data_IF_668638410525
#
_entry.id   IF_668638410525
#
_cell.length_a   1.000
_cell.length_b   1.000
_cell.length_c   1.000
_cell.angle_alpha   90.00
_cell.angle_beta   90.00
_cell.angle_gamma   90.00
#
_symmetry.space_group_name_H-M   'P 1'
#
loop_
_entity.id
_entity.type
_entity.pdbx_description
1 polymer ?
#
# COMPACT_ATOMS: atom_id res chain seq x y z
N UNK A 1 -2.66 -14.78 11.06
CA UNK A 1 -3.82 -14.71 10.27
C UNK A 1 -3.31 -14.13 8.98
N UNK A 2 -2.54 -13.25 8.36
CA UNK A 2 -2.03 -12.53 7.40
C UNK A 2 -1.55 -13.73 6.82
N UNK A 3 -0.11 -14.26 7.26
CA UNK A 3 0.58 -15.26 6.58
C UNK A 3 -0.06 -16.30 6.20
N UNK A 4 -0.77 -16.91 6.68
CA UNK A 4 -1.49 -18.32 6.90
C UNK A 4 -2.42 -17.77 5.29
N UNK A 5 -3.05 -17.21 5.13
CA UNK A 5 -3.84 -17.01 4.15
C UNK A 5 -3.00 -16.10 3.10
N UNK A 6 -2.14 -15.43 3.19
CA UNK A 6 -1.51 -14.79 2.18
C UNK A 6 -0.49 -15.16 1.65
N UNK A 7 0.14 -16.00 2.47
CA UNK A 7 1.94 -16.19 2.23
C UNK A 7 2.66 -15.05 3.15
N UNK A 8 3.97 -14.98 2.35
CA UNK A 8 4.87 -13.66 2.72
C UNK A 8 3.88 -12.61 1.79
N UNK A 9 3.96 -11.36 1.93
CA UNK A 9 3.49 -10.45 1.59
C UNK A 9 3.00 -8.81 2.05
N UNK A 10 3.25 -7.81 1.31
CA UNK A 10 3.09 -6.49 1.57
C UNK A 10 1.45 -6.55 2.94
N UNK A 11 1.84 -6.12 4.35
CA UNK A 11 0.82 -5.75 5.10
C UNK A 11 0.39 -4.34 5.10
N UNK A 12 1.31 -3.69 5.14
CA UNK A 12 1.23 -2.04 5.63
C UNK A 12 2.48 -1.35 4.46
N UNK A 13 2.11 -0.78 3.87
CA UNK A 13 2.13 0.65 3.07
C UNK A 13 2.04 2.00 3.85
N UNK A 14 3.11 2.08 4.50
CA UNK A 14 3.42 3.31 5.42
C UNK A 14 3.73 4.82 4.90
N UNK A 15 3.35 5.76 5.01
CA UNK A 15 3.47 7.49 4.92
C UNK A 15 4.27 8.08 5.81
N UNK A 16 5.37 8.79 5.69
CA UNK A 16 5.57 9.47 6.24
C UNK A 16 4.90 11.17 6.41
N UNK A 17 4.71 11.47 7.62
CA UNK A 17 3.54 12.66 7.33
C UNK A 17 3.90 13.51 8.36
N UNK A 18 3.33 14.77 8.54
CA UNK A 18 3.56 15.83 9.36
C UNK A 18 2.79 15.98 10.65
N UNK A 19 1.18 14.99 10.51
CA UNK A 19 0.69 15.27 11.60
C UNK A 19 -0.75 14.15 11.39
N UNK A 20 -0.04 13.09 12.60
CA UNK A 20 -0.12 11.73 11.51
C UNK A 20 -1.82 11.57 12.97
N UNK A 21 -1.72 12.49 13.59
CA UNK A 21 -3.19 12.17 14.83
C UNK A 21 -4.31 13.03 13.60
N UNK A 22 -3.98 14.06 13.21
CA UNK A 22 -5.08 15.35 12.33
C UNK A 22 -5.56 14.28 11.21
N UNK A 23 -4.24 13.66 10.09
CA UNK A 23 -4.91 12.88 9.10
C UNK A 23 -5.71 11.57 9.73
N UNK A 24 -5.53 10.70 10.11
CA UNK A 24 -6.14 9.93 10.87
C UNK A 24 -7.52 10.26 11.50
N UNK A 25 -7.76 11.30 11.99
CA UNK A 25 -8.93 12.26 12.63
C UNK A 25 -10.20 12.32 11.12
N UNK A 26 -9.32 12.82 10.46
CA UNK A 26 -10.03 13.46 9.04
C UNK A 26 -10.17 12.33 8.05
N UNK A 27 -9.38 11.38 8.17
CA UNK A 27 -9.80 9.51 7.59
C UNK A 27 -10.88 9.20 7.93
N UNK A 28 -10.93 8.79 9.23
CA UNK A 28 -12.22 8.39 10.46
C UNK A 28 -13.20 8.69 9.72
N UNK A 29 -13.34 10.19 10.02
CA UNK A 29 -14.71 11.23 10.05
C UNK A 29 -15.23 10.99 8.61
N UNK A 30 -14.53 10.68 7.10
CA UNK A 30 -14.47 10.58 5.81
C UNK A 30 -15.08 8.99 5.47
N UNK A 31 -15.29 8.60 7.03
CA UNK A 31 -15.68 6.79 6.75
C UNK A 31 -14.33 5.72 6.53
N UNK A 32 -13.21 6.51 6.94
CA UNK A 32 -12.11 5.01 6.88
C UNK A 32 -12.17 4.18 8.11
N UNK A 33 -11.59 2.97 7.90
CA UNK A 33 -11.94 2.36 8.85
C UNK A 33 -10.42 2.59 9.93
N UNK A 34 -10.56 2.40 11.26
CA UNK A 34 -9.85 2.70 12.15
C UNK A 34 -8.91 1.48 12.59
N UNK A 35 -7.84 1.24 11.88
CA UNK A 35 -7.31 0.36 12.87
C UNK A 35 -6.16 0.26 13.88
N UNK A 36 -5.69 1.44 14.32
CA UNK A 36 -4.95 1.63 15.28
C UNK A 36 -5.33 3.03 15.33
N UNK A 37 -5.83 3.79 16.74
CA UNK A 37 -5.65 4.85 17.50
C UNK A 37 -4.30 5.51 17.55
N UNK A 38 -4.83 6.69 17.17
CA UNK A 38 -2.80 7.62 16.95
C UNK A 38 -2.52 7.52 18.35
N UNK A 39 -1.27 6.49 18.63
CA UNK A 39 -0.19 6.25 19.66
C UNK A 39 1.16 6.93 19.23
N UNK A 40 1.88 6.50 20.64
CA UNK A 40 3.13 7.24 20.56
C UNK A 40 4.20 6.24 21.31
N UNK A 41 5.72 6.39 20.37
CA UNK A 41 6.10 5.69 20.81
C UNK A 41 7.18 6.58 20.83
N UNK A 42 8.29 6.23 21.79
CA UNK A 42 9.46 6.99 22.43
C UNK A 42 10.95 6.42 22.82
N UNK A 43 11.91 6.69 22.62
CA UNK A 43 13.13 6.41 23.10
C UNK A 43 14.08 7.81 23.43
N UNK A 44 15.31 7.15 24.09
CA UNK A 44 16.57 8.40 24.00
C UNK A 44 16.65 9.42 22.90
N UNK A 45 16.19 8.79 21.02
CA UNK A 45 16.46 10.08 19.83
C UNK A 45 14.95 10.61 19.56
N UNK A 46 14.27 10.42 20.60
CA UNK A 46 12.75 11.07 20.70
C UNK A 46 11.47 10.62 20.53
N UNK A 47 10.64 11.35 19.73
CA UNK A 47 9.04 10.31 20.17
C UNK A 47 8.90 10.32 17.98
N UNK A 48 8.08 9.21 18.11
CA UNK A 48 7.07 8.85 16.80
C UNK A 48 5.82 9.16 17.25
N UNK A 49 5.00 9.72 16.42
CA UNK A 49 3.56 9.61 16.49
C UNK A 49 3.28 9.09 15.70
N UNK A 50 1.97 7.34 15.31
CA UNK A 50 1.70 6.95 14.48
C UNK A 50 0.44 6.63 14.16
N UNK A 51 -0.43 6.24 13.41
CA UNK A 51 -1.89 5.93 13.80
C UNK A 51 -1.67 5.10 11.93
N UNK A 52 -3.11 4.52 12.12
CA UNK A 52 -3.27 2.94 11.29
C UNK A 52 -4.48 2.69 10.52
N UNK A 53 -4.94 2.98 9.62
CA UNK A 53 -6.29 3.30 8.58
C UNK A 53 -6.47 1.82 7.73
N UNK A 54 -7.27 1.20 7.43
CA UNK A 54 -7.56 0.15 6.54
C UNK A 54 -7.66 0.76 5.32
N UNK A 55 -7.22 -0.20 4.41
CA UNK A 55 -7.53 0.53 2.63
C UNK A 55 -8.22 -1.12 2.26
N UNK A 56 -7.95 -1.22 0.93
CA UNK A 56 -8.26 -2.61 0.21
C UNK A 56 -7.68 -4.26 0.80
N UNK A 57 -8.84 -5.15 0.66
CA UNK A 57 -8.16 -6.38 1.22
C UNK A 57 -8.11 -6.03 2.48
N UNK A 58 -6.68 -6.98 3.02
CA UNK A 58 -6.22 -6.92 4.81
C UNK A 58 -4.97 -5.58 4.42
N UNK A 59 -4.78 -4.94 3.71
CA UNK A 59 -3.62 -4.05 4.13
C UNK A 59 -4.06 -3.13 4.45
N UNK A 60 -3.02 -2.07 5.09
CA UNK A 60 -3.57 -1.02 5.99
C UNK A 60 -2.06 0.05 5.13
N UNK A 61 -2.56 0.87 6.11
CA UNK A 61 -1.67 2.54 6.22
C UNK A 61 -1.15 2.97 7.23
N UNK A 62 -0.10 2.82 7.55
CA UNK A 62 0.28 3.63 8.78
C UNK A 62 0.77 4.80 8.52
N UNK A 63 0.56 6.02 8.91
CA UNK A 63 1.30 7.37 9.07
C UNK A 63 1.92 7.36 9.88
N UNK A 64 3.64 8.14 9.97
CA UNK A 64 4.52 8.31 10.74
C UNK A 64 5.00 9.49 10.19
N UNK A 65 4.79 9.91 11.68
CA UNK A 65 5.06 11.24 12.17
C UNK A 65 6.38 11.42 12.91
N UNK A 66 7.51 11.67 12.19
CA UNK A 66 8.63 10.89 12.77
C UNK A 66 9.62 12.98 12.68
N UNK A 67 9.13 13.80 13.03
CA UNK A 67 9.60 14.91 13.11
C UNK A 67 10.51 15.31 14.11
N UNK A 68 9.96 14.98 15.37
CA UNK A 68 10.43 14.37 16.78
C UNK A 68 11.56 13.51 16.97
N UNK A 69 12.16 12.95 16.12
CA UNK A 69 12.58 11.87 16.00
C UNK A 69 13.97 11.44 15.21
N UNK A 70 15.22 11.54 16.34
CA UNK A 70 16.29 11.11 15.20
C UNK A 70 16.90 10.18 15.25
N UNK A 71 16.71 9.13 15.60
CA UNK A 71 17.23 8.00 15.75
C UNK A 71 17.16 7.32 14.61
N UNK A 72 17.96 6.01 13.91
CA UNK A 72 17.83 5.46 12.73
C UNK A 72 16.44 4.82 11.99
N UNK A 73 15.74 4.53 12.60
CA UNK A 73 14.76 4.07 11.85
C UNK A 73 13.19 4.44 12.70
N UNK A 74 13.03 3.82 13.76
CA UNK A 74 11.59 3.79 14.94
C UNK A 74 12.05 3.89 16.47
N UNK A 75 11.01 4.10 17.47
CA UNK A 75 11.68 3.51 18.16
C UNK A 75 12.04 2.64 18.87
N UNK A 76 13.29 1.77 19.52
CA UNK A 76 13.48 0.61 19.86
C UNK A 76 14.32 -0.20 19.01
N UNK A 77 14.25 0.58 17.70
CA UNK A 77 14.92 -0.39 16.56
C UNK A 77 16.51 -0.14 16.64
N UNK A 78 17.44 -1.09 16.81
CA UNK A 78 18.57 -0.91 16.38
C UNK A 78 19.24 -1.60 15.23
N UNK A 79 20.60 -0.68 15.00
CA UNK A 79 21.91 -1.16 13.98
C UNK A 79 22.29 -2.39 14.00
N UNK A 80 22.26 -3.28 12.98
CA UNK A 80 22.64 -4.64 13.30
C UNK A 80 23.95 -4.41 13.13
N UNK A 81 24.55 -5.18 13.70
CA UNK A 81 26.46 -5.33 13.74
C UNK A 81 26.80 -6.55 13.13
N UNK A 82 25.60 -7.52 12.18
CA UNK A 82 26.13 -8.43 11.12
C UNK A 82 26.32 -7.71 10.13
N UNK A 83 27.49 -8.16 9.72
CA UNK A 83 28.47 -7.81 8.54
C UNK A 83 28.36 -8.73 7.48
N UNK A 84 27.15 -9.11 6.46
CA UNK A 84 27.30 -10.49 5.42
C UNK A 84 28.46 -10.48 4.41
N UNK A 85 29.47 -11.42 4.35
CA UNK A 85 30.46 -11.27 3.98
C UNK A 85 30.16 -10.90 2.29
N UNK A 86 29.26 -11.72 2.42
CA UNK A 86 28.70 -11.38 0.81
C UNK A 86 28.65 -10.17 0.33
N UNK A 87 28.13 -9.04 1.16
CA UNK A 87 27.79 -7.95 0.77
C UNK A 87 28.99 -7.18 -0.01
N UNK A 88 29.90 -7.26 0.62
CA UNK A 88 31.27 -7.12 0.22
C UNK A 88 31.49 -7.32 -1.46
N UNK A 89 31.33 -8.24 -1.74
CA UNK A 89 31.55 -8.86 -3.08
C UNK A 89 30.10 -8.67 -4.25
N UNK A 90 29.40 -8.03 -3.53
CA UNK A 90 28.10 -7.89 -5.03
C UNK A 90 28.55 -6.44 -5.37
N UNK A 91 28.13 -6.22 -6.53
CA UNK A 91 27.99 -4.09 -6.87
C UNK A 91 26.16 -3.67 -6.66
N UNK A 92 26.74 -2.49 -6.28
CA UNK A 92 25.39 -1.83 -5.82
C UNK A 92 24.51 -1.66 -6.97
N UNK A 93 23.18 -2.29 -6.51
CA UNK A 93 21.91 -1.80 -7.39
C UNK A 93 21.44 -0.93 -7.89
N UNK A 94 22.20 0.73 -6.63
CA UNK A 94 21.36 1.51 -7.42
C UNK A 94 20.20 1.88 -7.44
N UNK A 95 19.59 0.93 -6.22
CA UNK A 95 17.98 1.62 -5.92
C UNK A 95 17.91 2.30 -5.19
N UNK A 96 16.98 3.50 -5.31
CA UNK A 96 16.83 4.82 -4.53
C UNK A 96 15.88 5.12 -3.58
N UNK A 97 14.61 4.76 -4.26
CA UNK A 97 13.49 5.31 -3.55
C UNK A 97 12.28 4.15 -4.07
N UNK A 98 11.22 4.48 -3.55
CA UNK A 98 9.93 3.54 -4.16
C UNK A 98 9.56 4.42 -4.56
N UNK A 99 9.02 4.25 -6.20
CA UNK A 99 8.22 5.22 -7.14
C UNK A 99 6.90 4.99 -6.91
N UNK A 100 6.41 4.02 -6.88
CA UNK A 100 4.55 3.88 -6.39
C UNK A 100 4.56 2.04 -6.21
N UNK A 101 3.44 1.97 -5.37
CA UNK A 101 2.98 0.45 -5.05
C UNK A 101 1.92 -0.11 -5.24
N UNK A 102 1.61 -1.02 -6.30
CA UNK A 102 0.99 -1.00 -6.98
C UNK A 102 -0.55 -2.13 -6.06
N UNK A 103 -1.79 -1.93 -6.04
CA UNK A 103 -2.92 -2.71 -5.73
C UNK A 103 -3.48 -3.36 -6.22
N UNK A 104 -3.57 -4.36 -6.59
CA UNK A 104 -4.77 -5.46 -7.71
C UNK A 104 -5.78 -5.67 -6.50
N UNK A 105 -6.81 -5.54 -7.38
CA UNK A 105 -8.17 -5.72 -6.77
C UNK A 105 -8.97 -7.02 -7.69
N UNK A 106 -9.87 -7.50 -7.25
CA UNK A 106 -10.99 -8.55 -7.74
C UNK A 106 -11.89 -7.57 -8.75
N UNK A 107 -12.49 -8.00 -9.79
CA UNK A 107 -12.98 -7.88 -10.77
C UNK A 107 -14.38 -6.85 -10.31
N UNK A 108 -14.72 -5.80 -10.71
CA UNK A 108 -15.23 -4.76 -10.92
C UNK A 108 -15.06 -3.85 -9.28
N UNK A 109 -13.73 -3.80 -8.40
CA UNK A 109 -13.79 -3.34 -7.42
C UNK A 109 -12.82 -1.94 -7.46
N UNK A 110 -12.24 -1.87 -8.91
CA UNK A 110 -10.99 -0.66 -9.14
C UNK A 110 -11.86 0.40 -8.77
N UNK A 111 -12.62 0.96 -8.98
CA UNK A 111 -13.36 2.39 -9.00
C UNK A 111 -13.74 2.43 -7.49
N UNK A 112 -13.96 1.17 -6.81
CA UNK A 112 -14.74 1.66 -5.52
C UNK A 112 -13.72 1.95 -4.70
N UNK A 113 -12.37 1.47 -4.91
CA UNK A 113 -11.11 1.52 -4.19
C UNK A 113 -10.56 2.74 -4.27
N UNK A 114 -10.42 3.59 -5.82
CA UNK A 114 -10.05 4.59 -5.87
C UNK A 114 -11.04 5.76 -5.20
N UNK A 115 -12.32 5.88 -5.39
CA UNK A 115 -13.07 6.44 -4.72
C UNK A 115 -13.02 6.66 -3.35
N UNK A 116 -12.41 5.19 -2.65
CA UNK A 116 -12.33 5.34 -1.18
C UNK A 116 -10.90 6.61 -1.10
N UNK A 117 -10.02 6.06 -1.96
CA UNK A 117 -8.29 6.86 -1.58
C UNK A 117 -8.86 8.26 -1.93
N UNK A 118 -9.78 8.70 -2.97
CA UNK A 118 -10.05 10.36 -2.87
C UNK A 118 -11.04 11.06 -1.33
N UNK A 119 -11.79 9.59 -1.05
CA UNK A 119 -12.42 10.43 -0.05
C UNK A 119 -11.46 10.41 1.18
N UNK A 120 -11.09 9.02 1.68
CA UNK A 120 -10.22 8.71 2.72
C UNK A 120 -9.14 9.31 2.97
N UNK A 121 -8.43 9.32 2.28
CA UNK A 121 -7.07 9.88 2.28
C UNK A 121 -6.04 11.38 1.41
N UNK A 122 -7.80 11.50 0.68
CA UNK A 122 -7.64 12.82 -0.06
C UNK A 122 -6.53 12.93 -0.94
N UNK A 123 -6.68 11.89 -1.73
CA UNK A 123 -5.53 11.57 -3.17
C UNK A 123 -6.31 11.72 -4.51
N UNK A 124 -6.24 12.40 -5.49
CA UNK A 124 -6.58 12.53 -6.75
C UNK A 124 -6.19 11.42 -8.07
N UNK A 125 -7.28 10.86 -8.52
CA UNK A 125 -6.92 10.72 -9.63
C UNK A 125 -5.58 11.54 -10.96
N UNK A 126 -4.87 10.56 -10.75
CA UNK A 126 -3.57 10.98 -11.96
C UNK A 126 -3.19 10.84 -12.59
N UNK A 127 -3.52 9.03 -13.38
CA UNK A 127 -3.81 8.54 -14.80
C UNK A 127 -4.61 7.73 -14.77
N UNK A 128 -5.39 6.89 -16.15
CA UNK A 128 -5.83 5.66 -15.93
C UNK A 128 -6.01 5.24 -17.36
N UNK A 129 -6.13 4.03 -17.83
CA UNK A 129 -6.14 3.54 -18.65
C UNK A 129 -7.07 2.26 -18.60
N UNK A 130 -7.33 2.04 -19.85
CA UNK A 130 -8.81 1.19 -20.17
C UNK A 130 -8.09 -0.51 -21.03
N UNK A 131 -8.78 -1.25 -21.04
CA UNK A 131 -8.40 -2.28 -21.92
C UNK A 131 -8.12 -2.25 -23.53
N UNK A 132 -8.78 -1.05 -23.72
CA UNK A 132 -8.07 -0.78 -25.60
C UNK A 132 -7.04 -0.30 -25.68
N UNK A 133 -6.15 0.34 -24.51
CA UNK A 133 -4.89 1.02 -24.02
C UNK A 133 -4.04 -0.19 -23.87
N UNK A 134 -4.18 -1.09 -22.42
CA UNK A 134 -3.37 -2.33 -22.18
C UNK A 134 -4.16 -3.48 -22.28
N UNK A 135 -3.90 -4.23 -23.50
CA UNK A 135 -4.18 -5.47 -23.68
C UNK A 135 -2.84 -6.18 -24.46
N UNK A 136 -3.25 -7.50 -24.30
CA UNK A 136 -2.33 -8.76 -25.62
C UNK A 136 -3.32 -9.53 -26.24
N UNK A 137 -2.72 -9.87 -27.10
CA UNK A 137 -3.86 -10.82 -27.97
C UNK A 137 -4.72 -11.81 -27.17
N UNK A 138 -4.39 -12.10 -25.40
CA UNK A 138 -4.57 -12.69 -24.99
C UNK A 138 -5.41 -12.65 -23.69
N UNK A 139 -4.72 -11.26 -23.57
CA UNK A 139 -5.66 -11.02 -21.56
C UNK A 139 -5.46 -9.16 -21.53
N UNK A 140 -5.89 -8.66 -20.70
CA UNK A 140 -6.54 -7.69 -20.68
C UNK A 140 -6.35 -6.74 -18.95
N UNK A 141 -6.13 -5.42 -18.34
CA UNK A 141 -6.41 -5.31 -17.80
C UNK A 141 -7.08 -3.53 -17.41
N UNK A 142 -7.38 -3.16 -16.26
CA UNK A 142 -7.94 -1.64 -16.46
C UNK A 142 -6.67 -1.40 -15.04
N UNK A 143 -6.60 -0.07 -15.20
CA UNK A 143 -6.12 1.14 -14.04
C UNK A 143 -6.19 1.90 -13.72
N UNK A 144 -6.31 2.57 -12.52
CA UNK A 144 -6.31 3.81 -12.15
C UNK A 144 -5.04 4.25 -10.94
N UNK A 145 -4.38 5.14 -11.52
CA UNK A 145 -3.21 5.74 -10.60
C UNK A 145 -3.85 6.62 -9.50
N UNK A 146 -4.18 6.57 -8.55
CA UNK A 146 -3.83 7.44 -7.69
C UNK A 146 -3.02 8.23 -6.53
N UNK A 147 -2.99 9.74 -6.34
CA UNK A 147 -1.63 10.26 -6.35
C UNK A 147 -1.88 10.88 -4.68
N UNK A 148 -1.50 11.43 -4.03
CA UNK A 148 -1.34 12.72 -3.46
C UNK A 148 -1.11 14.17 -3.51
N UNK A 149 -1.43 14.79 -3.61
CA UNK A 149 -1.38 16.15 -3.92
C UNK A 149 -0.64 16.82 -4.67
N UNK A 150 0.50 16.54 -3.77
CA UNK A 150 2.09 16.51 -4.37
C UNK A 150 2.61 15.63 -5.66
N UNK A 151 1.82 14.53 -5.56
CA UNK A 151 2.49 13.46 -6.63
C UNK A 151 3.22 12.61 -6.06
N UNK A 152 3.97 12.55 -4.90
CA UNK A 152 4.87 12.01 -4.73
C UNK A 152 4.80 10.65 -4.26
N UNK A 153 3.55 10.74 -3.65
CA UNK A 153 2.86 8.78 -3.68
C UNK A 153 1.86 9.01 -4.71
N UNK A 154 2.19 7.37 -5.11
CA UNK A 154 1.93 6.91 -6.07
C UNK A 154 0.69 5.47 -6.24
N UNK A 155 0.08 5.43 -6.41
CA UNK A 155 -0.86 4.16 -5.74
C UNK A 155 -1.37 3.80 -7.19
N UNK A 156 -1.20 2.60 -8.23
CA UNK A 156 -1.81 1.91 -8.96
C UNK A 156 -2.96 1.48 -8.62
N UNK A 157 -3.88 1.09 -9.26
CA UNK A 157 -5.03 0.11 -8.42
C UNK A 157 -5.68 -0.51 -9.69
N UNK A 158 -5.56 -1.71 -9.25
CA UNK A 158 -5.87 -2.95 -10.58
C UNK A 158 -6.82 -3.21 -10.55
N UNK A 159 -7.93 -3.96 -12.04
CA UNK A 159 -8.73 -4.99 -12.16
C UNK A 159 -8.42 -5.69 -13.30
N UNK A 160 -9.34 -6.73 -13.02
CA UNK A 160 -8.91 -7.69 -14.65
C UNK A 160 -9.78 -7.43 -15.12
N UNK A 161 -9.61 -7.30 -16.30
CA UNK A 161 -10.61 -7.14 -18.06
C UNK A 161 -10.19 -8.32 -18.36
N UNK A 162 -11.79 -8.37 -19.13
CA UNK A 162 -11.53 -9.40 -20.61
C UNK A 162 -11.07 -9.86 -21.24
N UNK A 163 -10.29 -10.57 -21.36
CA UNK A 163 -9.61 -11.65 -22.53
C UNK A 163 -9.85 -12.60 -23.34
N UNK A 164 -9.40 -13.24 -24.07
CA UNK A 164 -8.98 -14.65 -24.64
C UNK A 164 -8.93 -15.86 -23.72
N UNK A 165 -8.12 -14.91 -22.54
CA UNK A 165 -7.14 -16.08 -21.70
C UNK A 165 -7.76 -15.15 -20.26
N UNK A 166 -6.96 -15.90 -19.31
CA UNK A 166 -7.63 -15.19 -17.64
C UNK A 166 -6.35 -14.15 -17.81
N UNK A 167 -6.61 -12.78 -17.53
CA UNK A 167 -6.34 -12.22 -16.56
C UNK A 167 -5.15 -11.92 -15.61
N UNK A 168 -4.07 -11.69 -15.47
CA UNK A 168 -2.28 -12.10 -14.57
C UNK A 168 -3.63 -11.15 -13.28
N UNK A 169 -4.08 -10.25 -12.97
CA UNK A 169 -4.62 -9.54 -12.06
C UNK A 169 -5.92 -10.65 -10.81
N UNK A 170 -6.57 -11.32 -12.35
CA UNK A 170 -7.18 -12.67 -11.54
C UNK A 170 -6.55 -13.55 -11.01
N UNK A 171 -5.14 -13.94 -11.73
CA UNK A 171 -3.93 -14.88 -10.77
C UNK A 171 -4.39 -14.75 -10.26
N UNK A 172 -3.30 -13.67 -9.47
CA UNK A 172 -2.85 -12.88 -8.01
C UNK A 172 -3.68 -12.61 -7.23
N UNK A 173 -5.70 -12.40 -7.49
CA UNK A 173 -6.99 -12.72 -6.63
C UNK A 173 -6.89 -13.86 -6.27
N UNK A 174 -7.00 -14.81 -6.71
CA UNK A 174 -6.77 -16.19 -6.48
C UNK A 174 -6.21 -16.57 -5.61
N UNK A 175 -4.58 -16.77 -6.06
CA UNK A 175 -3.55 -16.96 -4.90
C UNK A 175 -3.43 -16.16 -3.97
N UNK A 176 -3.12 -15.18 -3.70
CA UNK A 176 -3.15 -14.05 -2.64
C UNK A 176 -4.38 -14.24 -1.81
N UNK A 177 -5.68 -14.83 -2.13
CA UNK A 177 -6.94 -15.03 -1.30
C UNK A 177 -7.35 -13.93 -1.46
N UNK A 178 -8.11 -12.81 -2.00
CA UNK A 178 -8.70 -11.90 -2.14
C UNK A 178 -10.23 -12.21 -2.17
N UNK A 179 -10.68 -13.31 -2.58
CA UNK A 179 -12.65 -13.45 -2.62
C UNK A 179 -12.67 -14.90 -1.06
N UNK A 180 -12.61 -13.92 0.20
CA UNK A 180 -13.14 -13.99 1.10
C UNK A 180 -15.07 -13.48 1.14
N UNK A 181 -15.50 -14.33 0.67
CA UNK A 181 -16.74 -13.98 0.70
C UNK A 181 -18.09 -14.45 -0.96
N UNK A 182 -17.27 -15.10 -1.33
CA UNK A 182 -17.72 -15.85 -2.68
C UNK A 182 -17.40 -17.09 -2.55
N UNK A 183 -18.29 -18.05 -2.04
CA UNK A 183 -18.43 -19.26 -2.11
C UNK A 183 -17.99 -20.42 -3.66
N UNK A 184 -16.67 -20.46 -3.85
CA UNK A 184 -16.07 -20.74 -5.05
C UNK A 184 -17.29 -21.99 -5.26
N UNK A 185 -18.31 -22.30 -6.47
CA UNK A 185 -18.64 -23.12 -6.99
C UNK A 185 -17.99 -24.28 -7.83
#
# INVERSE_FOLDING_TARGET
DHQSTHGDGVKDVAFTVDDARSLWNSAIQRGGKSIREPWEERDENGVVVMATVGTYGDTVHTFVERTNYHGVFLPNFKPTTLEDPLEVTLKPTHLLYLDHVVGNQPDLEMVKICEMYEKVFNFHRFWSVDDKQIHTEYSSLRSIVMADYDEKIKMPVNEPAIGRKKSQIQEFVEYYGMYFGLEIK
#
